data_IF_807798229858
#
_entry.id   IF_807798229858
#
_cell.length_a   1.000
_cell.length_b   1.000
_cell.length_c   1.000
_cell.angle_alpha   90.00
_cell.angle_beta   90.00
_cell.angle_gamma   90.00
#
_symmetry.space_group_name_H-M   'P 1'
#
loop_
_entity.id
_entity.type
_entity.pdbx_description
1 polymer ?
#
# COMPACT_ATOMS: atom_id res chain seq x y z
N UNK A 1 -2.09 -12.01 16.96
CA UNK A 1 -1.92 -10.66 17.46
C UNK A 1 -1.38 -9.20 16.66
N UNK A 2 -0.13 -9.30 15.71
CA UNK A 2 0.19 -8.47 15.06
C UNK A 2 -1.04 -7.98 13.44
N UNK A 3 -1.49 -9.23 13.27
CA UNK A 3 -2.37 -8.97 12.02
C UNK A 3 -3.59 -8.17 12.33
N UNK A 4 -3.70 -8.55 14.05
CA UNK A 4 -4.87 -8.40 14.54
C UNK A 4 -5.03 -6.57 14.96
N UNK A 5 -3.44 -6.19 15.36
CA UNK A 5 -3.41 -4.85 15.21
C UNK A 5 -3.21 -4.26 14.46
N UNK A 6 -2.25 -4.61 13.67
CA UNK A 6 -2.71 -4.37 11.53
C UNK A 6 -3.61 -3.80 11.00
N UNK A 7 -4.82 -4.48 11.20
CA UNK A 7 -6.02 -4.88 10.55
C UNK A 7 -6.70 -3.53 11.31
N UNK A 8 -6.64 -3.44 12.36
CA UNK A 8 -7.12 -1.99 13.10
C UNK A 8 -6.71 -0.43 13.17
N UNK A 9 -5.18 -0.86 13.02
CA UNK A 9 -4.55 0.29 13.48
C UNK A 9 -3.67 1.17 12.21
N UNK A 10 -3.50 -0.03 11.07
CA UNK A 10 -2.75 0.38 10.14
C UNK A 10 -3.09 1.65 9.29
N UNK A 11 -2.23 2.69 9.30
CA UNK A 11 -2.70 4.28 8.69
C UNK A 11 -3.60 3.88 7.03
N UNK A 12 -2.56 2.95 6.30
CA UNK A 12 -3.08 3.29 4.49
C UNK A 12 -4.34 2.39 4.86
N UNK A 13 -4.82 1.70 5.71
CA UNK A 13 -5.88 0.74 5.69
C UNK A 13 -7.40 1.85 5.99
N UNK A 14 -6.90 2.88 6.76
CA UNK A 14 -7.73 3.64 7.51
C UNK A 14 -7.64 4.50 6.24
N UNK A 15 -7.05 4.97 5.50
CA UNK A 15 -7.24 5.75 4.57
C UNK A 15 -7.77 5.52 3.73
N UNK A 16 -7.65 4.00 3.07
CA UNK A 16 -8.54 3.52 1.84
C UNK A 16 -9.92 3.25 2.51
N UNK A 17 -10.27 3.29 3.26
CA UNK A 17 -11.73 3.23 3.80
C UNK A 17 -12.44 4.42 3.97
N UNK A 18 -11.41 5.90 4.50
CA UNK A 18 -12.19 7.16 4.28
C UNK A 18 -12.10 7.28 2.62
N UNK A 19 -11.28 6.59 1.93
CA UNK A 19 -11.51 6.74 0.52
C UNK A 19 -12.99 5.99 -0.17
N UNK A 20 -13.06 5.08 0.36
CA UNK A 20 -14.57 4.67 0.14
C UNK A 20 -16.17 5.23 1.08
N UNK A 21 -15.55 5.81 2.05
CA UNK A 21 -17.07 7.07 2.91
C UNK A 21 -16.78 8.03 1.70
N UNK A 22 -16.16 8.78 0.86
CA UNK A 22 -16.20 9.59 0.23
C UNK A 22 -16.32 9.27 -1.51
N UNK A 23 -16.35 7.93 -1.96
CA UNK A 23 -17.43 8.00 -2.84
C UNK A 23 -18.35 6.98 -2.43
N UNK A 24 -19.21 6.83 -0.98
CA UNK A 24 -20.59 7.28 -0.99
C UNK A 24 -20.93 8.51 -0.74
N UNK A 25 -19.97 9.31 -0.33
CA UNK A 25 -20.88 10.48 -0.86
C UNK A 25 -20.61 11.11 -2.16
N UNK A 26 -19.34 10.51 -2.85
CA UNK A 26 -19.97 11.20 -4.58
C UNK A 26 -21.20 10.20 -4.77
N UNK A 27 -21.36 9.27 -4.54
CA UNK A 27 -23.18 8.06 -5.21
C UNK A 27 -23.97 9.56 -4.58
N UNK A 28 -23.94 9.60 -3.39
CA UNK A 28 -25.11 10.34 -3.03
C UNK A 28 -25.05 11.73 -4.05
N UNK A 29 -24.05 12.46 -4.04
CA UNK A 29 -23.77 13.76 -4.36
C UNK A 29 -24.51 13.65 -6.43
N UNK A 30 -24.14 12.73 -6.80
CA UNK A 30 -24.43 12.32 -8.33
C UNK A 30 -25.66 11.67 -8.41
N UNK A 31 -26.60 11.50 -7.19
CA UNK A 31 -28.39 10.93 -7.12
C UNK A 31 -28.99 12.54 -7.27
N UNK A 32 -28.03 13.64 -6.97
CA UNK A 32 -28.78 14.77 -6.42
C UNK A 32 -29.48 15.28 -7.45
N UNK A 33 -30.80 16.12 -8.25
CA UNK A 33 -31.25 17.30 -8.65
C UNK A 33 -30.76 18.66 -8.43
N UNK A 34 -30.86 19.32 -9.52
CA UNK A 34 -30.54 21.18 -9.43
C UNK A 34 -31.94 21.37 -8.57
N UNK A 35 -31.11 22.38 -7.53
CA UNK A 35 -32.12 23.08 -6.44
C UNK A 35 -33.02 23.74 -7.47
N UNK A 36 -34.23 24.09 -6.68
CA UNK A 36 -34.84 25.58 -7.56
C UNK A 36 -34.29 26.50 -6.79
N UNK A 37 -34.42 27.49 -7.59
CA UNK A 37 -33.77 28.97 -7.47
C UNK A 37 -34.91 29.94 -7.33
N UNK A 38 -34.79 30.37 -6.13
CA UNK A 38 -35.83 31.63 -6.19
C UNK A 38 -34.97 33.29 -6.65
N UNK A 39 -36.02 33.93 -7.25
CA UNK A 39 -34.78 34.81 -7.43
C UNK A 39 -35.97 36.58 -7.22
N UNK A 40 -35.66 37.32 -6.62
CA UNK A 40 -36.67 38.76 -6.80
C UNK A 40 -35.86 39.50 -7.30
N UNK A 41 -36.33 40.74 -7.90
CA UNK A 41 -36.33 41.73 -8.72
C UNK A 41 -37.51 42.31 -9.08
N UNK A 42 -36.59 43.93 -8.77
CA UNK A 42 -37.35 45.06 -9.15
C UNK A 42 -37.05 45.98 -9.92
N UNK A 43 -38.59 46.34 -11.03
CA UNK A 43 -38.49 46.74 -12.53
C UNK A 43 -38.87 48.03 -12.15
N UNK A 44 -38.88 48.26 -13.25
CA UNK A 44 -39.33 50.15 -13.66
C UNK A 44 -38.45 50.98 -12.40
N UNK A 45 -37.32 51.05 -11.73
CA UNK A 45 -37.12 51.99 -10.99
C UNK A 45 -36.88 53.62 -12.02
N UNK A 46 -37.68 54.27 -12.00
CA UNK A 46 -37.79 55.69 -12.96
C UNK A 46 -36.82 56.18 -12.66
N UNK A 47 -35.67 57.48 -13.06
CA UNK A 47 -34.99 58.43 -12.59
C UNK A 47 -35.82 59.69 -13.11
N UNK A 48 -36.95 59.87 -13.61
CA UNK A 48 -37.41 61.01 -14.22
C UNK A 48 -38.31 61.91 -12.76
N UNK A 49 -38.55 63.32 -13.22
CA UNK A 49 -38.69 64.10 -12.21
C UNK A 49 -40.31 63.85 -11.16
N UNK A 50 -41.09 63.04 -11.70
CA UNK A 50 -42.21 62.69 -11.04
C UNK A 50 -42.35 61.15 -10.41
N UNK A 51 -41.23 60.54 -10.64
CA UNK A 51 -41.39 59.20 -10.30
C UNK A 51 -40.54 58.90 -8.56
N UNK A 52 -41.66 58.94 -7.67
CA UNK A 52 -41.01 59.03 -6.27
C UNK A 52 -40.17 57.38 -6.81
N UNK A 53 -38.82 57.16 -5.96
CA UNK A 53 -37.90 56.07 -6.39
C UNK A 53 -38.62 54.16 -6.35
N UNK A 54 -39.92 54.53 -5.26
CA UNK A 54 -40.12 53.07 -4.79
C UNK A 54 -41.42 53.05 -4.99
N UNK A 55 -42.38 53.71 -5.53
CA UNK A 55 -43.75 53.98 -5.68
C UNK A 55 -44.30 53.74 -6.93
N UNK A 56 -43.38 52.89 -8.27
CA UNK A 56 -43.31 52.84 -9.35
C UNK A 56 -42.86 51.44 -9.80
N UNK A 57 -42.27 50.96 -8.97
CA UNK A 57 -41.47 49.71 -9.00
C UNK A 57 -42.44 48.56 -9.16
N UNK A 58 -42.01 47.36 -9.75
CA UNK A 58 -42.69 46.40 -10.36
C UNK A 58 -41.68 45.22 -9.53
N UNK A 59 -42.58 44.79 -8.31
CA UNK A 59 -42.03 43.80 -7.79
C UNK A 59 -41.88 42.60 -8.38
N UNK A 60 -40.95 41.25 -8.98
CA UNK A 60 -41.12 39.96 -9.15
C UNK A 60 -40.74 38.85 -8.75
N UNK A 61 -41.32 38.02 -8.18
CA UNK A 61 -40.66 36.73 -7.17
C UNK A 61 -40.77 35.88 -8.31
N UNK A 62 -40.06 35.62 -8.69
CA UNK A 62 -39.81 34.04 -9.42
C UNK A 62 -39.35 32.52 -8.73
N UNK A 63 -39.70 31.37 -9.03
CA UNK A 63 -38.63 30.24 -8.82
C UNK A 63 -39.01 29.44 -9.95
N UNK A 64 -37.53 28.98 -10.27
CA UNK A 64 -37.14 28.31 -11.25
C UNK A 64 -36.85 26.49 -11.01
N UNK A 65 -37.37 26.02 -11.56
CA UNK A 65 -36.74 24.52 -11.79
C UNK A 65 -35.98 23.65 -13.46
N UNK A 66 -34.89 23.76 -12.84
CA UNK A 66 -34.86 22.69 -13.98
C UNK A 66 -34.45 21.17 -13.70
N UNK A 67 -34.88 20.45 -15.06
CA UNK A 67 -35.08 19.29 -15.17
C UNK A 67 -33.97 18.94 -16.17
N UNK A 68 -33.47 18.12 -15.78
CA UNK A 68 -32.27 17.69 -16.63
C UNK A 68 -32.90 16.49 -17.61
N UNK A 69 -32.31 16.53 -18.57
CA UNK A 69 -32.84 15.55 -20.38
C UNK A 69 -31.32 14.63 -20.09
N UNK A 70 -31.95 13.29 -20.77
CA UNK A 70 -30.82 12.94 -21.61
C UNK A 70 -30.15 11.49 -20.71
N UNK A 71 -30.86 11.40 -19.54
CA UNK A 71 -30.33 10.14 -18.84
C UNK A 71 -29.34 11.34 -18.32
N UNK A 72 -28.66 12.34 -18.00
CA UNK A 72 -27.65 12.70 -16.94
C UNK A 72 -27.29 12.21 -16.22
N UNK A 73 -28.53 12.13 -14.94
CA UNK A 73 -28.62 12.06 -13.71
C UNK A 73 -28.30 10.55 -13.83
N UNK A 74 -28.77 9.73 -14.67
CA UNK A 74 -28.43 8.10 -14.49
C UNK A 74 -27.02 7.76 -14.40
N UNK A 75 -26.57 8.34 -15.52
CA UNK A 75 -25.06 8.09 -16.20
C UNK A 75 -24.43 8.70 -15.15
N UNK A 76 -24.33 9.93 -14.25
CA UNK A 76 -23.72 10.07 -13.01
C UNK A 76 -24.08 9.08 -11.87
N UNK A 77 -24.91 9.07 -11.67
CA UNK A 77 -25.10 7.87 -10.61
C UNK A 77 -24.29 6.33 -11.20
N UNK A 78 -24.75 6.21 -11.73
CA UNK A 78 -23.74 4.51 -12.52
C UNK A 78 -22.46 5.00 -12.64
N UNK A 79 -21.88 6.02 -13.20
CA UNK A 79 -20.57 6.07 -13.12
C UNK A 79 -20.15 6.41 -11.43
N UNK A 80 -20.57 6.73 -11.04
CA UNK A 80 -20.20 6.85 -9.23
C UNK A 80 -20.34 5.95 -8.82
N UNK A 81 -21.05 5.13 -9.06
CA UNK A 81 -21.21 3.20 -8.57
C UNK A 81 -20.23 2.48 -8.67
N UNK A 82 -19.48 2.61 -9.90
CA UNK A 82 -18.51 2.05 -10.65
C UNK A 82 -17.19 2.63 -10.00
N UNK A 83 -16.98 3.87 -9.39
CA UNK A 83 -16.07 4.40 -8.69
C UNK A 83 -16.18 4.05 -7.55
N UNK A 84 -17.21 3.77 -6.52
CA UNK A 84 -17.59 3.04 -5.52
C UNK A 84 -16.80 1.62 -4.85
N UNK A 85 -17.54 1.20 -6.08
CA UNK A 85 -16.75 -0.17 -6.10
C UNK A 85 -15.52 -0.77 -6.69
N UNK A 86 -15.03 0.44 -7.50
CA UNK A 86 -13.73 0.12 -7.61
C UNK A 86 -12.84 0.75 -6.72
N UNK A 87 -13.05 1.66 -5.82
CA UNK A 87 -12.99 2.03 -4.48
C UNK A 87 -12.76 0.61 -3.58
N UNK A 88 -13.53 0.29 -3.51
CA UNK A 88 -14.08 -1.41 -2.50
C UNK A 88 -13.20 -2.14 -2.76
N UNK A 89 -12.92 -2.74 -4.26
CA UNK A 89 -11.47 -3.58 -4.87
C UNK A 89 -10.17 -2.86 -4.15
N UNK A 90 -9.93 -1.46 -4.66
CA UNK A 90 -8.51 -0.97 -4.13
C UNK A 90 -8.35 -1.21 -2.94
N UNK A 91 -9.44 -1.25 -1.90
CA UNK A 91 -8.97 -1.59 -0.53
C UNK A 91 -8.66 -2.90 -0.27
N UNK A 92 -9.41 -3.62 -1.01
CA UNK A 92 -9.16 -5.38 -1.09
C UNK A 92 -7.24 -5.79 -1.78
N UNK A 93 -6.69 -4.86 -2.55
CA UNK A 93 -5.67 -4.88 -3.01
C UNK A 93 -4.65 -4.19 -2.30
N UNK A 94 -4.87 -3.27 -1.10
CA UNK A 94 -4.01 -2.11 -0.27
C UNK A 94 -3.59 -3.30 0.96
N UNK A 95 -5.09 -4.16 1.54
CA UNK A 95 -4.86 -5.03 1.83
C UNK A 95 -3.96 -6.05 1.76
N UNK A 96 -4.33 -6.53 0.61
CA UNK A 96 -3.17 -7.96 0.19
C UNK A 96 -1.67 -6.94 0.08
N UNK A 97 -1.31 -5.93 -0.25
CA UNK A 97 0.34 -5.57 -0.33
C UNK A 97 0.59 -5.38 0.77
N UNK A 98 -0.59 -4.65 1.69
CA UNK A 98 -0.38 -4.76 3.37
C UNK A 98 0.32 -5.12 3.96
N UNK A 99 -0.63 -6.34 3.94
CA UNK A 99 -0.66 -8.13 4.77
C UNK A 99 0.68 -8.39 3.97
N UNK A 100 1.24 -8.48 2.25
CA UNK A 100 2.40 -8.57 2.25
C UNK A 100 4.05 -8.32 2.86
N UNK A 101 3.49 -7.21 3.12
CA UNK A 101 4.78 -5.95 4.10
C UNK A 101 4.52 -6.02 5.27
N UNK A 102 3.80 -6.33 6.02
CA UNK A 102 3.32 -6.82 7.25
C UNK A 102 4.87 -8.20 7.74
N UNK A 103 4.53 -8.87 6.66
CA UNK A 103 5.34 -10.22 6.78
C UNK A 103 6.62 -10.33 6.48
N UNK A 104 6.92 -9.29 5.65
CA UNK A 104 8.09 -8.80 5.41
C UNK A 104 9.34 -8.27 6.01
N UNK A 105 8.65 -7.18 7.47
CA UNK A 105 8.75 -6.45 8.24
C UNK A 105 9.36 -7.73 9.66
N UNK A 106 7.93 -8.57 9.62
CA UNK A 106 8.13 -9.67 10.24
C UNK A 106 9.29 -10.62 10.45
N UNK A 107 9.49 -10.96 8.97
CA UNK A 107 10.54 -11.93 8.99
C UNK A 107 11.99 -11.22 8.92
N UNK A 108 12.22 -10.25 8.62
CA UNK A 108 13.49 -8.78 8.72
C UNK A 108 13.69 -8.72 10.27
N UNK A 109 12.71 -8.56 11.54
CA UNK A 109 12.27 -8.85 12.99
C UNK A 109 13.22 -9.64 13.27
N UNK A 110 12.77 -10.82 12.97
CA UNK A 110 12.95 -12.27 12.99
C UNK A 110 14.58 -12.79 12.43
N UNK A 111 15.40 -12.28 11.25
CA UNK A 111 16.33 -12.61 11.28
C UNK A 111 17.04 -11.35 11.99
N UNK A 112 17.10 -10.24 12.10
CA UNK A 112 17.66 -9.34 13.31
C UNK A 112 17.64 -10.14 14.46
N UNK A 113 16.87 -10.54 15.38
CA UNK A 113 17.32 -11.11 16.43
C UNK A 113 17.92 -12.61 16.23
N UNK A 114 17.74 -13.53 14.98
CA UNK A 114 18.52 -14.35 14.84
C UNK A 114 20.42 -14.16 14.46
N UNK A 115 20.20 -13.16 13.93
CA UNK A 115 21.64 -12.14 13.87
C UNK A 115 22.33 -12.20 14.93
N UNK A 116 21.35 -11.01 16.02
CA UNK A 116 22.12 -10.72 16.65
C UNK A 116 22.33 -12.38 18.33
N UNK A 117 21.62 -13.31 18.31
CA UNK A 117 21.84 -14.56 18.76
C UNK A 117 23.53 -14.98 18.39
N UNK A 118 23.45 -15.08 17.34
CA UNK A 118 24.53 -15.47 16.81
C UNK A 118 26.03 -14.63 16.62
N UNK A 119 26.07 -13.29 17.15
CA UNK A 119 27.50 -12.75 17.38
C UNK A 119 27.26 -12.55 18.55
N UNK A 120 26.15 -12.66 19.37
CA UNK A 120 26.56 -12.71 20.94
C UNK A 120 26.93 -13.99 21.48
N UNK A 121 26.64 -15.76 20.74
CA UNK A 121 26.90 -16.13 21.17
C UNK A 121 28.48 -16.96 20.50
N UNK A 122 29.03 -16.05 19.39
CA UNK A 122 30.40 -16.04 18.89
C UNK A 122 31.65 -15.08 19.94
N UNK A 123 30.81 -14.00 20.48
CA UNK A 123 31.63 -13.13 21.80
C UNK A 123 31.95 -14.19 22.95
N UNK A 124 30.76 -14.84 23.34
CA UNK A 124 30.73 -15.91 24.32
C UNK A 124 31.78 -17.10 23.90
N UNK A 125 31.99 -17.23 22.55
CA UNK A 125 32.88 -18.74 22.73
C UNK A 125 34.58 -17.89 22.30
N UNK A 126 34.80 -16.41 21.52
CA UNK A 126 36.25 -15.82 21.90
C UNK A 126 36.27 -15.62 23.45
N UNK A 127 35.08 -15.48 24.98
CA UNK A 127 35.69 -14.96 26.38
C UNK A 127 36.83 -16.57 26.40
N UNK A 128 35.39 -17.27 26.12
CA UNK A 128 36.34 -18.95 26.80
C UNK A 128 37.47 -19.04 26.11
N UNK A 129 37.74 -18.95 24.84
CA UNK A 129 38.93 -18.92 24.40
C UNK A 129 40.42 -18.31 24.63
N UNK A 130 39.98 -16.95 25.03
CA UNK A 130 40.63 -16.68 25.63
C UNK A 130 41.34 -16.62 27.28
N UNK A 131 40.52 -17.20 27.81
CA UNK A 131 40.66 -17.46 29.37
C UNK A 131 41.36 -19.29 29.23
N UNK A 132 41.45 -19.48 28.40
CA UNK A 132 42.02 -20.88 28.14
C UNK A 132 43.24 -20.66 27.44
N UNK A 133 43.73 -19.15 26.84
CA UNK A 133 44.80 -19.27 26.08
C UNK A 133 45.48 -18.18 26.96
N UNK A 134 44.86 -17.49 27.75
CA UNK A 134 45.99 -17.39 29.51
C UNK A 134 46.33 -18.33 29.98
N UNK A 135 45.58 -19.30 30.00
CA UNK A 135 46.24 -20.04 30.92
C UNK A 135 47.62 -21.06 30.22
N UNK A 136 47.57 -21.04 28.69
CA UNK A 136 48.50 -21.64 28.04
C UNK A 136 49.96 -20.70 27.76
N UNK A 137 49.35 -19.26 28.01
CA UNK A 137 50.05 -17.88 27.98
C UNK A 137 51.55 -18.01 29.45
N UNK A 138 50.57 -18.48 30.57
CA UNK A 138 51.40 -18.83 31.47
C UNK A 138 51.78 -20.13 31.47
N UNK A 139 51.87 -20.80 31.27
CA UNK A 139 52.62 -22.66 31.39
C UNK A 139 53.82 -21.87 29.89
N UNK A 140 53.92 -20.91 29.16
CA UNK A 140 54.27 -21.31 28.20
C UNK A 140 54.14 -21.68 26.96
N UNK A 141 53.58 -21.79 26.46
CA UNK A 141 52.89 -22.81 25.15
C UNK A 141 52.26 -21.86 24.09
N UNK A 142 52.18 -21.12 24.13
CA UNK A 142 52.08 -19.51 22.99
C UNK A 142 52.76 -18.75 23.23
N UNK A 143 52.54 -17.79 22.55
CA UNK A 143 53.51 -16.35 22.31
C UNK A 143 51.92 -15.42 22.70
N UNK A 144 52.43 -14.14 23.63
CA UNK A 144 51.65 -12.93 23.78
C UNK A 144 51.00 -12.71 22.79
N UNK A 145 51.54 -12.46 21.40
CA UNK A 145 51.14 -12.48 19.87
C UNK A 145 49.78 -12.83 19.86
N UNK A 146 50.20 -14.43 19.91
CA UNK A 146 48.50 -14.68 20.21
C UNK A 146 47.39 -14.53 20.79
N UNK A 147 47.72 -14.27 22.34
CA UNK A 147 46.99 -13.93 22.73
C UNK A 147 46.23 -12.37 22.58
N UNK A 148 46.96 -11.41 22.38
CA UNK A 148 46.51 -10.07 21.50
C UNK A 148 45.98 -10.12 20.06
N UNK A 149 45.80 -11.33 19.53
CA UNK A 149 44.84 -11.26 18.61
C UNK A 149 43.90 -11.87 18.81
N UNK A 150 43.46 -12.95 19.54
CA UNK A 150 42.18 -12.88 20.41
C UNK A 150 41.60 -12.20 20.73
N UNK A 151 42.43 -11.05 21.67
CA UNK A 151 41.42 -10.26 22.15
C UNK A 151 41.14 -9.02 21.17
N UNK A 152 41.81 -8.85 19.71
CA UNK A 152 41.82 -7.70 19.07
C UNK A 152 40.49 -8.27 17.93
N UNK A 153 40.22 -9.97 18.07
CA UNK A 153 39.37 -10.19 17.29
C UNK A 153 37.95 -10.10 18.22
N UNK A 154 37.54 -10.36 19.57
CA UNK A 154 36.87 -10.46 20.50
C UNK A 154 36.64 -8.99 20.22
N UNK A 155 37.20 -7.47 20.38
CA UNK A 155 36.75 -6.22 19.98
C UNK A 155 36.23 -6.18 19.06
N UNK A 156 36.13 -6.85 18.14
CA UNK A 156 35.94 -6.57 16.47
C UNK A 156 34.74 -7.29 17.00
N UNK A 157 34.06 -8.63 17.39
CA UNK A 157 32.84 -8.99 17.85
C UNK A 157 32.23 -8.41 18.62
N UNK A 158 32.27 -7.52 19.12
CA UNK A 158 32.05 -6.67 20.08
C UNK A 158 30.96 -5.56 19.27
N UNK A 159 31.50 -4.80 18.35
CA UNK A 159 31.10 -4.43 17.56
C UNK A 159 30.56 -4.67 16.59
N UNK A 160 30.22 -6.21 16.18
CA UNK A 160 29.47 -6.52 15.88
C UNK A 160 28.28 -7.03 16.47
N UNK A 161 28.25 -7.37 17.90
CA UNK A 161 27.22 -7.21 18.37
C UNK A 161 26.38 -6.04 18.59
N UNK A 162 27.34 -4.73 18.83
CA UNK A 162 26.32 -2.96 18.74
C UNK A 162 25.86 -3.22 17.17
N UNK A 163 26.85 -3.47 16.28
CA UNK A 163 25.59 -3.50 15.09
C UNK A 163 24.58 -3.95 15.17
N UNK A 164 24.51 -5.56 15.62
CA UNK A 164 23.12 -6.14 15.57
C UNK A 164 22.41 -5.54 16.55
N UNK A 165 22.02 -5.68 17.50
CA UNK A 165 21.93 -4.71 18.17
C UNK A 165 21.23 -3.19 18.20
N UNK A 166 21.51 -2.35 17.30
CA UNK A 166 21.45 -1.53 16.41
C UNK A 166 20.11 -2.17 14.99
N UNK A 167 20.52 -2.78 14.58
CA UNK A 167 19.79 -3.34 13.65
C UNK A 167 18.52 -4.04 14.41
N UNK A 168 18.68 -4.65 14.96
CA UNK A 168 17.20 -5.14 15.93
C UNK A 168 15.96 -4.38 16.19
N UNK A 169 16.84 -3.31 17.20
CA UNK A 169 16.23 -1.67 17.23
C UNK A 169 15.54 -1.19 16.33
N UNK A 170 15.83 -1.35 14.72
CA UNK A 170 15.42 -0.47 13.74
C UNK A 170 14.34 -1.73 12.93
N UNK A 171 14.87 -2.81 13.16
CA UNK A 171 13.53 -3.57 12.64
C UNK A 171 12.35 -4.00 13.46
N UNK A 172 12.75 -3.77 15.15
CA UNK A 172 10.91 -3.33 15.78
C UNK A 172 10.72 -2.08 15.36
N UNK A 173 11.52 -1.07 15.51
CA UNK A 173 10.85 0.35 15.02
C UNK A 173 10.18 0.29 13.82
N UNK A 174 10.48 -0.35 12.84
CA UNK A 174 9.75 -0.89 11.75
C UNK A 174 8.37 -1.31 11.28
N UNK A 175 8.56 -2.34 12.12
CA UNK A 175 7.06 -3.11 12.34
C UNK A 175 6.32 -2.80 13.10
N UNK A 176 7.27 -2.22 14.63
CA UNK A 176 6.24 -0.92 15.27
C UNK A 176 4.98 0.16 15.28
N UNK A 177 5.75 1.07 13.92
CA UNK A 177 5.25 1.97 13.00
C UNK A 177 4.03 1.40 12.11
N UNK A 178 4.48 0.15 11.51
CA UNK A 178 3.46 -0.28 10.41
C UNK A 178 2.47 -0.87 11.17
N UNK A 179 2.21 -1.36 12.83
CA UNK A 179 1.19 -2.01 13.10
C UNK A 179 0.75 -1.08 14.31
N UNK A 180 0.98 -0.16 14.18
CA UNK A 180 0.57 1.20 15.22
C UNK A 180 0.71 0.85 16.38
N UNK A 181 1.85 0.75 16.90
CA UNK A 181 2.32 0.46 18.08
C UNK A 181 3.88 1.16 19.01
N UNK A 182 3.92 2.41 17.65
CA UNK A 182 5.22 3.12 17.96
C UNK A 182 6.18 3.01 19.30
N UNK A 183 4.99 3.43 20.58
CA UNK A 183 5.51 3.20 22.05
C UNK A 183 5.63 2.19 22.15
N UNK A 184 5.33 1.20 21.72
CA UNK A 184 5.63 -0.21 22.13
C UNK A 184 7.15 -1.24 21.06
N UNK A 185 7.65 -0.34 20.72
CA UNK A 185 8.56 -1.09 19.55
C UNK A 185 9.52 -1.65 20.28
N UNK A 186 10.38 -1.26 21.65
CA UNK A 186 11.22 -2.70 22.39
C UNK A 186 10.96 -3.38 22.58
N UNK A 187 9.31 -3.45 22.67
CA UNK A 187 8.69 -4.87 23.39
C UNK A 187 8.19 -6.17 22.54
N UNK A 188 8.44 -5.26 20.92
CA UNK A 188 8.21 -6.47 19.96
C UNK A 188 8.95 -7.45 19.54
N UNK A 189 8.87 -8.80 19.62
CA UNK A 189 9.22 -9.77 19.48
C UNK A 189 8.94 -10.56 18.78
N UNK A 190 9.56 -11.06 17.75
CA UNK A 190 9.07 -12.68 16.60
C UNK A 190 9.41 -13.87 17.12
N UNK A 191 8.26 -14.19 17.45
CA UNK A 191 8.67 -15.70 18.44
C UNK A 191 8.30 -16.76 17.54
N UNK A 192 7.81 -16.86 16.51
CA UNK A 192 7.84 -17.87 15.48
C UNK A 192 9.09 -18.54 14.98
N UNK A 193 8.92 -19.72 14.58
CA UNK A 193 9.87 -20.42 13.98
C UNK A 193 9.73 -20.10 12.64
N UNK A 194 11.05 -20.37 11.71
CA UNK A 194 11.08 -20.37 9.87
C UNK A 194 10.51 -21.25 9.37
N UNK A 195 9.42 -20.79 8.59
CA UNK A 195 8.67 -21.74 7.80
C UNK A 195 9.76 -22.90 7.29
N UNK A 196 8.65 -23.80 7.23
CA UNK A 196 9.51 -25.22 6.66
C UNK A 196 9.70 -25.15 4.93
N UNK A 197 10.28 -25.38 4.45
CA UNK A 197 10.71 -25.53 3.06
C UNK A 197 9.40 -26.92 2.42
N UNK A 198 8.52 -26.25 2.02
CA UNK A 198 7.26 -26.86 1.33
C UNK A 198 7.54 -27.38 -0.21
N UNK A 199 7.75 -28.22 -0.46
CA UNK A 199 8.01 -29.21 -1.79
C UNK A 199 6.68 -28.80 -2.86
N UNK A 200 6.72 -28.00 -3.76
CA UNK A 200 5.60 -27.88 -4.75
C UNK A 200 4.10 -26.89 -5.01
N UNK A 201 4.97 -25.85 -4.19
CA UNK A 201 3.98 -24.66 -3.78
C UNK A 201 3.51 -24.14 -5.15
N UNK A 202 4.59 -24.11 -6.53
CA UNK A 202 3.86 -23.33 -7.58
C UNK A 202 3.26 -23.90 -8.78
N UNK A 203 2.42 -24.73 -8.10
CA UNK A 203 1.57 -25.61 -9.41
C UNK A 203 0.57 -25.17 -9.76
N UNK A 204 -0.44 -24.00 -9.02
CA UNK A 204 -1.70 -23.38 -9.00
C UNK A 204 -1.65 -22.68 -10.17
N UNK A 205 -2.29 -22.37 -11.23
CA UNK A 205 -2.60 -21.96 -12.00
C UNK A 205 -3.76 -20.43 -11.44
N UNK A 206 -2.89 -18.99 -11.12
CA UNK A 206 -3.84 -18.05 -10.80
C UNK A 206 -4.37 -17.38 -11.83
N UNK A 207 -5.72 -17.44 -11.27
CA UNK A 207 -7.09 -16.63 -12.09
C UNK A 207 -6.19 -15.15 -11.94
N UNK A 208 -5.77 -14.28 -13.06
CA UNK A 208 -5.60 -13.00 -13.01
C UNK A 208 -6.52 -12.25 -12.57
N UNK A 209 -7.89 -12.80 -13.51
CA UNK A 209 -9.26 -11.66 -13.91
C UNK A 209 -9.94 -11.77 -12.33
N UNK A 210 -9.57 -12.49 -11.26
CA UNK A 210 -10.34 -12.10 -10.15
C UNK A 210 -9.10 -11.43 -8.89
N UNK A 211 -8.24 -11.04 -9.49
CA UNK A 211 -7.25 -10.14 -8.52
C UNK A 211 -8.10 -8.38 -8.40
N UNK A 212 -7.75 -8.36 -7.39
CA UNK A 212 -8.69 -6.57 -6.47
C UNK A 212 -8.24 -5.80 -7.81
N UNK A 213 -7.14 -5.20 -7.84
CA UNK A 213 -6.18 -4.52 -8.71
C UNK A 213 -6.47 -4.27 -10.25
N UNK A 214 -7.28 -5.89 -10.75
CA UNK A 214 -8.03 -6.01 -12.17
C UNK A 214 -9.22 -5.57 -12.28
N UNK A 215 -10.46 -6.29 -10.86
CA UNK A 215 -11.51 -5.41 -10.48
C UNK A 215 -11.71 -4.31 -10.49
N UNK A 216 -10.50 -3.39 -9.73
CA UNK A 216 -10.46 -2.01 -9.55
C UNK A 216 -10.37 -1.14 -10.83
N UNK A 217 -9.62 -1.73 -11.94
CA UNK A 217 -9.06 -0.76 -13.12
C UNK A 217 -10.65 -1.16 -14.14
N UNK A 218 -10.83 -2.61 -14.14
CA UNK A 218 -12.33 -2.94 -14.84
C UNK A 218 -13.54 -1.95 -14.69
N UNK A 219 -13.55 -1.48 -13.18
CA UNK A 219 -14.50 -0.85 -12.90
C UNK A 219 -14.38 0.81 -12.89
N UNK A 220 -13.10 0.95 -13.16
CA UNK A 220 -12.26 2.71 -13.48
C UNK A 220 -12.90 2.52 -15.50
N UNK A 221 -12.56 1.54 -16.09
CA UNK A 221 -13.03 1.51 -17.19
C UNK A 221 -14.68 1.77 -17.46
N UNK A 222 -14.99 0.98 -16.69
CA UNK A 222 -17.09 1.43 -16.39
C UNK A 222 -17.33 2.08 -16.19
N UNK A 223 -16.50 3.11 -15.48
CA UNK A 223 -17.11 4.17 -15.07
C UNK A 223 -16.39 5.52 -16.32
N UNK A 224 -15.09 5.16 -17.06
CA UNK A 224 -14.84 5.74 -17.87
C UNK A 224 -15.81 5.99 -19.02
N UNK A 225 -16.56 4.75 -19.70
CA UNK A 225 -17.06 4.66 -20.33
C UNK A 225 -18.67 5.35 -20.00
N UNK A 226 -19.49 5.26 -18.99
CA UNK A 226 -20.47 5.75 -18.95
C UNK A 226 -20.00 7.29 -18.59
N UNK A 227 -18.95 7.99 -18.33
CA UNK A 227 -18.98 9.24 -18.35
C UNK A 227 -18.45 9.81 -19.54
N UNK A 228 -18.20 8.77 -20.28
CA UNK A 228 -17.94 9.43 -22.19
C UNK A 228 -19.28 9.34 -22.53
N UNK A 229 -20.37 8.46 -22.47
CA UNK A 229 -22.38 8.59 -22.58
C UNK A 229 -22.49 9.97 -21.52
N UNK A 230 -22.40 10.26 -20.01
CA UNK A 230 -22.39 11.52 -19.57
C UNK A 230 -21.87 12.38 -20.68
N UNK A 231 -21.02 12.83 -21.15
CA UNK A 231 -20.12 14.15 -22.31
C UNK A 231 -21.34 14.04 -23.08
N UNK A 232 -21.31 12.80 -24.01
CA UNK A 232 -22.12 13.22 -24.92
C UNK A 232 -23.61 13.57 -24.79
N UNK A 233 -24.20 13.12 -23.56
CA UNK A 233 -25.70 13.76 -23.03
C UNK A 233 -25.56 15.26 -23.17
N UNK A 234 -24.41 15.89 -22.63
CA UNK A 234 -24.56 16.87 -22.22
C UNK A 234 -24.94 18.09 -24.02
N UNK A 235 -25.39 17.56 -24.84
CA UNK A 235 -25.74 17.97 -26.23
C UNK A 235 -27.08 17.98 -25.88
N UNK A 236 -27.73 17.14 -24.96
CA UNK A 236 -29.11 16.97 -25.05
C UNK A 236 -29.65 18.54 -23.63
N UNK A 237 -30.25 18.98 -24.44
CA UNK A 237 -30.61 20.74 -23.46
C UNK A 237 -31.71 20.47 -22.15
N UNK A 238 -31.02 20.88 -21.20
CA UNK A 238 -32.14 20.44 -20.31
C UNK A 238 -33.70 22.11 -20.45
N UNK A 239 -34.39 21.61 -19.53
CA UNK A 239 -35.35 22.60 -19.31
C UNK A 239 -35.68 23.39 -18.30
N UNK A 240 -35.48 24.43 -17.89
CA UNK A 240 -36.00 25.26 -16.84
C UNK A 240 -37.70 25.78 -16.67
N UNK A 241 -38.40 25.33 -15.91
CA UNK A 241 -39.51 25.95 -15.84
C UNK A 241 -39.84 26.58 -14.97
N UNK A 242 -40.28 27.57 -14.73
CA UNK A 242 -40.56 28.98 -14.18
C UNK A 242 -42.00 29.66 -14.03
N UNK A 243 -42.36 30.07 -12.55
CA UNK A 243 -44.00 30.62 -12.08
C UNK A 243 -43.25 31.55 -11.45
N UNK A 244 -43.56 33.13 -11.38
CA UNK A 244 -43.70 34.33 -10.80
C UNK A 244 -45.02 34.91 -10.37
N UNK A 245 -44.80 35.48 -9.75
CA UNK A 245 -45.83 36.68 -9.40
C UNK A 245 -44.98 38.02 -9.40
N UNK A 246 -45.96 38.66 -9.85
CA UNK A 246 -45.42 40.31 -9.88
C UNK A 246 -46.46 40.85 -9.56
N UNK A 247 -46.46 41.95 -8.79
CA UNK A 247 -46.73 43.14 -8.15
C UNK A 247 -46.25 44.48 -9.01
N UNK A 248 -47.40 44.60 -9.92
CA UNK A 248 -47.49 46.21 -10.69
C UNK A 248 -48.22 47.26 -10.28
N UNK A 249 -46.80 47.97 -9.60
CA UNK A 249 -47.34 49.52 -8.57
C UNK A 249 -47.73 50.68 -9.22
N UNK A 250 -47.52 50.52 -10.89
CA UNK A 250 -48.11 52.08 -11.79
C UNK A 250 -49.70 51.71 -12.50
N UNK A 251 -49.74 50.35 -12.95
CA UNK A 251 -51.02 50.07 -12.99
C UNK A 251 -52.24 49.32 -12.97
N UNK A 252 -52.76 50.18 -12.20
CA UNK A 252 -54.61 49.88 -10.64
C UNK A 252 -53.57 49.18 -9.50
N UNK A 253 -52.25 48.76 -9.13
CA UNK A 253 -52.07 47.63 -8.18
C UNK A 253 -52.52 46.45 -8.86
N UNK A 254 -51.99 45.96 -9.93
CA UNK A 254 -52.64 44.46 -10.10
C UNK A 254 -51.62 43.69 -10.02
N UNK A 255 -51.86 41.96 -9.45
CA UNK A 255 -50.92 41.21 -9.28
C UNK A 255 -51.21 40.25 -10.69
N UNK A 256 -50.29 39.83 -11.02
CA UNK A 256 -49.84 39.01 -12.30
C UNK A 256 -49.55 37.54 -11.70
N UNK A 257 -49.71 36.79 -12.68
CA UNK A 257 -48.94 35.24 -12.34
C UNK A 257 -48.53 35.20 -13.86
N UNK A 258 -47.15 34.74 -13.74
CA UNK A 258 -46.23 34.29 -15.25
C UNK A 258 -46.19 33.09 -14.86
N UNK A 259 -45.79 32.17 -16.03
CA UNK A 259 -45.09 30.69 -16.45
C UNK A 259 -44.10 31.14 -17.36
N UNK A 260 -43.03 30.62 -17.41
CA UNK A 260 -41.95 30.68 -18.07
C UNK A 260 -41.28 29.40 -18.22
N UNK A 261 -40.61 29.11 -19.40
CA UNK A 261 -39.94 28.00 -20.32
C UNK A 261 -38.56 28.66 -20.61
N UNK A 262 -37.35 27.92 -20.14
CA UNK A 262 -36.16 28.63 -20.89
C UNK A 262 -35.28 27.07 -21.11
N UNK A 263 -34.82 27.11 -22.31
CA UNK A 263 -34.08 26.12 -22.66
C UNK A 263 -32.87 27.35 -23.50
N UNK A 264 -31.61 26.66 -22.98
CA UNK A 264 -30.42 27.08 -23.57
C UNK A 264 -30.14 27.05 -24.89
N UNK A 265 -29.71 28.01 -25.60
CA UNK A 265 -29.64 28.03 -27.09
C UNK A 265 -28.17 27.73 -27.31
N UNK A 266 -27.19 26.28 -28.01
CA UNK A 266 -26.26 26.00 -28.20
C UNK A 266 -25.90 26.41 -29.30
N UNK A 267 -25.38 27.98 -29.76
CA UNK A 267 -25.09 28.53 -30.76
C UNK A 267 -23.75 28.49 -30.83
N UNK A 268 -22.98 28.82 -29.83
CA UNK A 268 -21.26 29.05 -30.02
C UNK A 268 -20.84 27.90 -29.16
N UNK A 269 -21.43 26.67 -28.33
CA UNK A 269 -20.59 25.74 -28.05
C UNK A 269 -21.39 24.66 -27.45
N UNK A 270 -20.63 23.76 -28.41
CA UNK A 270 -21.56 22.31 -28.47
C UNK A 270 -20.69 20.98 -27.61
N UNK A 271 -20.05 21.35 -26.50
CA UNK A 271 -19.28 20.34 -25.36
C UNK A 271 -18.51 19.65 -26.20
N UNK A 272 -18.01 20.02 -27.46
CA UNK A 272 -17.12 19.47 -28.36
C UNK A 272 -15.30 18.76 -27.16
N UNK A 273 -15.00 19.72 -26.16
CA UNK A 273 -14.05 19.77 -25.38
C UNK A 273 -14.27 18.92 -24.55
N UNK A 274 -15.36 19.33 -23.96
CA UNK A 274 -15.55 17.66 -23.12
C UNK A 274 -15.65 16.36 -23.61
N UNK A 275 -16.57 16.22 -24.63
CA UNK A 275 -16.57 14.89 -25.20
C UNK A 275 -14.90 14.48 -25.62
N UNK A 276 -14.02 15.21 -26.32
CA UNK A 276 -12.69 14.95 -26.27
C UNK A 276 -12.22 14.56 -25.67
N UNK A 277 -12.35 15.26 -24.35
CA UNK A 277 -11.72 14.92 -22.68
C UNK A 277 -12.06 13.76 -22.25
N UNK A 278 -13.26 13.37 -22.51
CA UNK A 278 -14.17 12.26 -21.64
C UNK A 278 -13.97 11.08 -22.97
N UNK A 279 -13.85 10.98 -24.37
CA UNK A 279 -13.14 9.69 -24.81
C UNK A 279 -11.89 9.68 -24.67
N UNK A 280 -10.98 10.53 -24.13
CA UNK A 280 -9.06 10.68 -23.87
C UNK A 280 -9.68 9.91 -22.64
N UNK A 281 -9.81 10.60 -21.83
CA UNK A 281 -10.37 9.64 -20.58
C UNK A 281 -10.59 8.14 -20.59
N UNK A 282 -11.17 7.49 -21.00
CA UNK A 282 -11.84 6.14 -21.73
C UNK A 282 -10.66 5.56 -22.57
N UNK A 283 -9.99 6.49 -23.72
CA UNK A 283 -8.42 5.62 -23.94
C UNK A 283 -7.82 5.36 -22.58
N UNK A 284 -7.08 6.36 -21.71
CA UNK A 284 -6.34 6.10 -21.00
C UNK A 284 -6.94 4.58 -19.75
N UNK A 285 -8.05 4.80 -19.43
CA UNK A 285 -8.28 3.74 -18.79
C UNK A 285 -8.51 2.42 -18.85
N UNK A 286 -8.73 2.53 -20.86
CA UNK A 286 -8.44 0.84 -21.13
C UNK A 286 -6.43 0.22 -21.45
N UNK A 287 -5.86 2.03 -21.67
CA UNK A 287 -3.91 1.11 -21.32
C UNK A 287 -4.03 1.36 -19.99
N UNK A 288 -4.36 1.56 -18.78
CA UNK A 288 -4.72 1.30 -17.52
C UNK A 288 -4.99 -0.12 -17.20
N UNK A 289 -6.18 -0.84 -17.32
CA UNK A 289 -6.91 -1.67 -17.63
C UNK A 289 -5.42 -3.20 -18.22
N UNK A 290 -4.84 -2.73 -19.12
CA UNK A 290 -4.20 -3.57 -19.94
C UNK A 290 -2.44 -3.26 -19.32
N UNK A 291 -2.60 -2.74 -18.77
CA UNK A 291 -0.92 -2.07 -17.68
C UNK A 291 -1.05 -2.83 -16.31
N UNK A 292 -2.02 -2.75 -15.82
CA UNK A 292 -2.76 -3.49 -14.88
C UNK A 292 -2.74 -5.22 -14.92
N UNK A 293 -2.93 -5.41 -16.19
CA UNK A 293 -2.54 -7.01 -16.47
C UNK A 293 -1.40 -7.45 -17.01
N UNK A 294 -0.29 -6.51 -17.22
CA UNK A 294 0.77 -6.80 -17.80
C UNK A 294 1.68 -6.99 -16.55
N UNK A 295 1.39 -5.97 -15.46
CA UNK A 295 2.01 -5.85 -14.00
C UNK A 295 1.75 -7.43 -13.38
N UNK A 296 0.13 -7.33 -13.30
CA UNK A 296 0.07 -8.69 -12.17
C UNK A 296 0.78 -10.29 -13.13
N UNK A 297 0.48 -10.28 -13.83
CA UNK A 297 1.43 -11.32 -14.96
C UNK A 297 2.92 -11.25 -14.33
N UNK A 298 3.58 -9.85 -14.76
CA UNK A 298 4.95 -9.92 -14.42
C UNK A 298 5.31 -10.15 -13.00
N UNK A 299 4.46 -9.66 -12.02
CA UNK A 299 4.56 -10.13 -10.41
C UNK A 299 4.50 -11.44 -10.24
N UNK A 300 3.13 -12.05 -11.03
CA UNK A 300 3.04 -13.47 -10.57
C UNK A 300 4.54 -14.30 -10.59
N UNK A 301 5.47 -13.96 -12.24
CA UNK A 301 6.39 -14.75 -12.97
C UNK A 301 7.46 -14.45 -11.60
N UNK A 302 7.67 -13.17 -11.22
CA UNK A 302 8.68 -12.75 -10.32
C UNK A 302 8.51 -13.57 -9.43
N UNK A 303 7.74 -13.46 -8.04
CA UNK A 303 7.00 -14.04 -7.01
C UNK A 303 7.65 -15.64 -7.06
N UNK A 304 7.26 -16.18 -7.96
CA UNK A 304 7.30 -17.69 -8.65
C UNK A 304 8.86 -17.44 -8.67
N UNK A 305 9.70 -17.06 -9.35
CA UNK A 305 11.27 -17.41 -9.89
C UNK A 305 12.01 -16.80 -8.44
N UNK A 306 11.76 -15.94 -7.59
CA UNK A 306 12.38 -15.68 -6.25
C UNK A 306 11.94 -16.85 -5.55
N UNK A 307 10.80 -17.35 -4.99
CA UNK A 307 10.37 -18.73 -4.19
C UNK A 307 11.10 -19.96 -4.57
N UNK A 308 11.03 -20.17 -5.99
CA UNK A 308 12.09 -20.82 -6.39
C UNK A 308 13.54 -20.44 -5.70
N UNK A 309 14.08 -19.46 -6.76
CA UNK A 309 15.47 -19.59 -6.21
C UNK A 309 15.65 -19.60 -4.56
N UNK A 310 14.97 -18.75 -3.89
CA UNK A 310 15.13 -18.43 -2.15
C UNK A 310 15.14 -20.46 -2.01
N UNK A 311 14.55 -20.93 -2.74
CA UNK A 311 13.50 -22.44 -1.63
C UNK A 311 15.12 -23.69 -1.94
N UNK A 312 16.04 -23.31 -3.20
CA UNK A 312 16.75 -23.71 -3.69
C UNK A 312 18.53 -23.18 -2.50
N UNK A 313 18.14 -21.78 -2.64
CA UNK A 313 19.49 -21.51 -1.80
C UNK A 313 19.01 -22.36 0.28
N UNK A 314 18.18 -22.04 0.67
CA UNK A 314 17.87 -22.48 1.46
C UNK A 314 18.25 -24.24 2.10
N UNK A 315 17.84 -24.95 0.68
CA UNK A 315 18.23 -26.51 1.09
C UNK A 315 19.54 -26.49 0.43
N UNK A 316 20.29 -25.82 -0.24
CA UNK A 316 21.83 -25.52 -0.60
C UNK A 316 22.36 -24.90 1.20
N UNK A 317 22.13 -24.83 1.84
CA UNK A 317 22.57 -24.05 3.42
C UNK A 317 22.68 -25.39 4.45
N UNK A 318 21.65 -25.59 4.50
CA UNK A 318 21.15 -26.53 5.43
C UNK A 318 21.50 -27.94 5.45
N UNK A 319 21.28 -28.42 4.17
CA UNK A 319 22.01 -29.78 3.76
C UNK A 319 23.49 -29.65 3.53
N UNK A 320 24.41 -28.87 2.83
CA UNK A 320 26.00 -28.84 2.53
C UNK A 320 26.60 -27.35 3.07
N UNK A 321 26.48 -26.68 3.18
CA UNK A 321 26.98 -25.31 3.57
C UNK A 321 27.14 -25.20 5.23
N UNK A 322 26.24 -25.30 6.14
CA UNK A 322 26.44 -25.44 7.21
C UNK A 322 27.10 -26.51 8.06
N UNK A 323 26.93 -27.78 7.29
CA UNK A 323 27.13 -29.02 8.13
C UNK A 323 28.97 -29.01 7.69
N UNK A 324 29.23 -28.60 6.08
CA UNK A 324 31.08 -28.64 5.97
C UNK A 324 31.52 -27.60 7.02
N UNK A 325 31.02 -26.37 6.73
CA UNK A 325 31.68 -25.26 8.06
C UNK A 325 31.70 -25.69 9.57
N UNK A 326 31.21 -26.72 10.09
CA UNK A 326 30.67 -27.20 11.30
C UNK A 326 32.22 -27.65 11.44
N UNK A 327 32.05 -28.86 10.08
CA UNK A 327 32.88 -29.78 10.24
C UNK A 327 35.00 -29.00 10.48
N UNK A 328 34.40 -28.01 9.46
CA UNK A 328 35.70 -27.24 9.60
C UNK A 328 36.07 -26.36 10.66
N UNK A 329 35.13 -26.15 11.40
CA UNK A 329 35.24 -25.51 12.58
C UNK A 329 35.49 -26.33 13.90
N UNK A 330 34.66 -27.67 14.01
CA UNK A 330 35.29 -28.54 15.01
C UNK A 330 36.49 -29.55 14.93
N UNK A 331 36.92 -29.35 13.58
CA UNK A 331 38.22 -29.83 13.53
C UNK A 331 39.37 -28.75 13.62
N UNK A 332 39.28 -27.28 13.34
CA UNK A 332 39.91 -26.31 13.83
C UNK A 332 40.21 -26.29 15.32
N UNK A 333 38.88 -26.48 16.20
CA UNK A 333 38.68 -26.53 17.34
C UNK A 333 39.70 -27.53 17.77
N UNK A 334 39.58 -28.33 17.74
CA UNK A 334 40.22 -29.88 17.92
C UNK A 334 41.63 -29.98 17.65
N UNK A 335 42.38 -29.58 16.44
CA UNK A 335 43.43 -29.64 16.39
C UNK A 335 44.58 -28.40 17.20
N UNK A 336 43.36 -26.92 17.13
CA UNK A 336 44.31 -25.83 17.76
C UNK A 336 44.53 -26.47 19.40
N UNK A 337 43.27 -27.30 20.34
CA UNK A 337 43.55 -27.70 21.36
C UNK A 337 44.70 -28.56 21.87
N UNK A 338 44.90 -29.71 20.33
CA UNK A 338 46.26 -30.50 20.56
C UNK A 338 47.22 -30.02 20.39
N UNK A 339 47.20 -28.41 20.14
CA UNK A 339 48.55 -27.54 19.66
C UNK A 339 49.64 -27.84 18.31
N UNK A 340 48.53 -28.58 17.47
CA UNK A 340 48.53 -28.94 15.89
C UNK A 340 48.44 -27.86 14.85
N UNK A 341 47.54 -26.86 15.62
CA UNK A 341 47.34 -25.86 14.84
C UNK A 341 47.49 -24.39 15.31
N UNK A 342 47.80 -23.34 14.47
CA UNK A 342 47.50 -21.74 15.17
C UNK A 342 46.32 -21.32 15.42
N UNK A 343 46.38 -20.34 16.64
CA UNK A 343 45.30 -19.55 16.95
C UNK A 343 44.82 -19.20 15.60
N UNK A 344 45.37 -18.66 14.12
CA UNK A 344 44.97 -18.10 12.94
C UNK A 344 44.17 -19.06 12.54
N UNK A 345 44.02 -20.20 12.24
CA UNK A 345 43.63 -21.31 11.63
C UNK A 345 42.42 -21.03 12.43
N UNK A 346 42.29 -21.49 13.87
CA UNK A 346 41.38 -21.11 14.44
C UNK A 346 40.15 -20.03 14.48
N UNK A 347 40.48 -18.59 14.21
CA UNK A 347 40.02 -17.67 13.91
C UNK A 347 39.56 -17.78 12.28
N UNK A 348 40.00 -18.39 11.68
CA UNK A 348 39.19 -18.41 10.17
C UNK A 348 38.37 -19.02 9.80
N UNK A 349 38.68 -20.56 10.69
CA UNK A 349 37.66 -21.14 11.02
C UNK A 349 36.31 -20.78 11.42
N UNK A 350 36.43 -20.19 12.54
CA UNK A 350 35.44 -19.41 13.01
C UNK A 350 34.39 -18.51 12.61
N UNK A 351 35.36 -17.58 11.67
CA UNK A 351 34.95 -16.13 10.89
C UNK A 351 34.03 -16.80 9.98
N UNK A 352 34.60 -17.99 9.46
CA UNK A 352 34.14 -18.66 8.11
C UNK A 352 32.62 -19.32 8.76
N UNK A 353 32.75 -19.62 9.78
CA UNK A 353 31.46 -20.58 10.36
C UNK A 353 30.28 -20.01 10.32
N UNK A 354 30.70 -18.46 11.05
CA UNK A 354 29.31 -17.53 11.86
C UNK A 354 29.48 -16.85 10.28
N UNK A 355 29.99 -16.23 9.52
CA UNK A 355 29.16 -15.92 8.10
C UNK A 355 28.08 -16.75 7.38
N UNK A 356 28.66 -18.34 7.32
CA UNK A 356 28.10 -18.86 6.38
C UNK A 356 26.94 -19.25 7.60
N UNK A 357 26.43 -18.96 9.19
CA UNK A 357 25.33 -19.43 9.78
C UNK A 357 24.41 -17.66 9.76
N UNK A 358 25.05 -16.63 9.62
CA UNK A 358 24.61 -15.23 9.13
C UNK A 358 23.98 -15.30 7.53
N UNK A 359 24.54 -15.86 6.64
CA UNK A 359 24.11 -15.93 5.68
C UNK A 359 23.16 -17.20 5.26
N UNK A 360 23.11 -18.32 5.97
CA UNK A 360 21.50 -19.31 5.91
C UNK A 360 20.38 -18.66 6.74
N UNK A 361 20.32 -17.43 7.88
CA UNK A 361 19.55 -17.09 8.34
C UNK A 361 19.16 -16.20 7.27
N UNK A 362 19.79 -15.73 6.80
CA UNK A 362 19.79 -14.36 5.85
C UNK A 362 18.71 -15.27 4.73
N UNK A 363 18.95 -16.46 3.96
CA UNK A 363 18.38 -17.38 3.64
C UNK A 363 17.26 -17.87 3.47
N UNK A 364 16.75 -18.30 4.84
CA UNK A 364 15.72 -18.55 5.30
C UNK A 364 14.58 -17.37 5.42
N UNK A 365 15.02 -16.28 5.64
CA UNK A 365 14.32 -15.35 5.76
C UNK A 365 13.81 -14.84 4.72
N UNK A 366 15.02 -14.68 3.46
CA UNK A 366 14.35 -14.60 2.18
C UNK A 366 13.07 -15.60 1.47
N UNK A 367 13.44 -16.72 1.79
CA UNK A 367 12.43 -17.71 1.49
C UNK A 367 10.84 -17.39 2.40
N UNK A 368 10.96 -17.51 3.79
CA UNK A 368 10.20 -16.92 4.04
C UNK A 368 9.17 -15.73 3.52
N UNK A 369 9.97 -14.68 3.22
CA UNK A 369 9.24 -13.50 2.68
C UNK A 369 8.96 -13.86 1.39
N UNK A 370 9.31 -14.57 0.44
CA UNK A 370 8.99 -14.88 -1.12
C UNK A 370 7.78 -16.21 -0.60
N UNK A 371 7.52 -17.19 0.11
CA UNK A 371 6.65 -17.74 0.45
C UNK A 371 6.08 -17.01 0.29
N UNK A 372 5.56 -15.95 2.13
CA UNK A 372 4.19 -15.37 2.31
C UNK A 372 3.88 -14.26 1.02
N UNK A 373 4.72 -13.40 0.19
CA UNK A 373 4.33 -13.21 -1.36
C UNK A 373 3.95 -13.71 -2.10
N UNK A 374 4.18 -15.44 -2.25
CA UNK A 374 3.46 -16.17 -3.31
C UNK A 374 2.00 -16.39 -2.65
N UNK A 375 2.14 -16.77 -1.55
CA UNK A 375 1.21 -17.47 -0.72
C UNK A 375 -0.04 -16.27 -0.68
N UNK A 376 -0.09 -14.62 -0.87
CA UNK A 376 -1.18 -13.43 -0.68
C UNK A 376 -1.66 -13.39 -2.39
N UNK A 377 -0.35 -13.80 -3.29
CA UNK A 377 -0.88 -13.99 -4.28
C UNK A 377 -1.37 -14.65 -5.38
N UNK A 378 -1.59 -16.21 -4.63
CA UNK A 378 -2.52 -17.46 -4.88
C UNK A 378 -3.29 -17.57 -4.57
N UNK A 379 -4.08 -17.10 -3.24
CA UNK A 379 -4.99 -17.17 -2.19
C UNK A 379 -6.47 -16.15 -3.03
N UNK A 380 -5.63 -14.84 -3.12
CA UNK A 380 -6.73 -14.06 -3.66
C UNK A 380 -7.93 -14.95 -5.10
N UNK A 381 -7.56 -15.43 -5.38
CA UNK A 381 -8.38 -16.42 -6.70
C UNK A 381 -9.36 -17.28 -5.97
N UNK A 382 -9.37 -17.79 -4.31
CA UNK A 382 -10.40 -18.45 -3.83
C UNK A 382 -10.98 -18.26 -3.04
N UNK A 383 -11.36 -16.52 -2.94
CA UNK A 383 -12.13 -15.95 -1.98
C UNK A 383 -13.49 -14.95 -3.10
N UNK A 384 -14.62 -15.97 -2.94
CA UNK A 384 -15.67 -15.14 -3.66
C UNK A 384 -16.17 -13.44 -3.24
#
# INVERSE_FOLDING_TARGET
>A
MAEDLWLQKNHDLQLATNQIESAKADTLTASQRPNPQLSYSLNNLGTGRDHRYLNGSDHVVRIDQTFERGDKRALRMQSADFMLHASEADLLNIKRQSKTQLYQLYYQLLLAQEKLRIVEENVSLYQKTIEASELRLKAGDIAASELSRLDLDKLRADNDVFQARNNLKQAQIDLAIFIGEELNAPAIVAADAWPEVMNKVYQNAINIENRADIKAAQLRLKAAETNRELAAALKKRDVTIGAQVEHNSLDLETNTIGLGISIPLMTGYGYEGEIARAESEYQAALLELDHAHAFAISEINKARGDLKTAEARVLHYDDNLLKEADKVLQSAEFAYKQGAQSVMDLLDARRTYKATQIEAQSARADYATALATWQFLSHESEQP
#
